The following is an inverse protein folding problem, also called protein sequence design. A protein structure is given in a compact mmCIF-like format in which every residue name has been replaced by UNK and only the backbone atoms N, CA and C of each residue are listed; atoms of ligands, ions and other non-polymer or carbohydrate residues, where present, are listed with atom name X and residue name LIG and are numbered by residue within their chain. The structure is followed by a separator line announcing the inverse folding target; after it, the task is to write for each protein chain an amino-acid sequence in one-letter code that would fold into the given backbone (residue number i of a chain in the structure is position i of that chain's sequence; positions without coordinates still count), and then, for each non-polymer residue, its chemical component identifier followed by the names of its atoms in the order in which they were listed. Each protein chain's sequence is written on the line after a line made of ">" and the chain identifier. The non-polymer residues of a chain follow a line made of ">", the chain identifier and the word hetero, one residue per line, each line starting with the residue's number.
data_IF_333619908853
#
_entry.id   IF_333619908853
#
_cell.length_a   1.000
_cell.length_b   1.000
_cell.length_c   1.000
_cell.angle_alpha   90.00
_cell.angle_beta   90.00
_cell.angle_gamma   90.00
#
_symmetry.space_group_name_H-M   'P 1'
#
loop_
_entity.id
_entity.type
_entity.pdbx_description
1 polymer ?
#
# COMPACT_ATOMS: atom_id res chain seq x y z
N UNK A 1 -35.54 -5.73 64.99
CA UNK A 1 -35.04 -4.96 63.98
C UNK A 1 -34.48 -4.11 63.51
N UNK A 2 -33.37 -4.11 62.70
CA UNK A 2 -32.10 -2.85 61.95
C UNK A 2 -31.99 -3.26 60.83
N UNK A 3 -32.85 -2.23 60.01
CA UNK A 3 -32.45 -2.71 58.49
C UNK A 3 -31.49 -2.24 57.98
N UNK A 4 -30.87 -2.66 56.84
CA UNK A 4 -29.74 -2.63 56.30
C UNK A 4 -29.31 -0.64 55.48
N UNK A 5 -28.09 -0.67 55.24
CA UNK A 5 -27.64 0.04 54.15
C UNK A 5 -26.27 -0.48 53.79
N UNK A 6 -26.47 -1.57 52.82
CA UNK A 6 -25.49 -1.48 51.82
C UNK A 6 -24.83 -0.64 50.69
N UNK A 7 -23.94 0.16 51.09
CA UNK A 7 -23.44 1.27 48.97
C UNK A 7 -23.02 0.20 48.44
N UNK A 8 -23.93 0.00 47.35
CA UNK A 8 -23.31 -0.05 46.00
C UNK A 8 -22.67 0.79 45.18
N UNK A 9 -21.38 1.20 45.23
CA UNK A 9 -20.73 1.74 44.43
C UNK A 9 -20.63 1.83 42.32
N UNK A 10 -21.22 1.88 42.23
CA UNK A 10 -21.77 2.05 40.44
C UNK A 10 -20.39 2.72 39.64
N UNK A 11 -19.66 1.78 39.51
CA UNK A 11 -18.61 2.15 38.33
C UNK A 11 -19.26 2.79 36.75
N UNK A 12 -18.88 4.28 37.11
CA UNK A 12 -19.20 4.42 35.53
C UNK A 12 -17.76 4.35 34.15
N UNK A 13 -18.70 3.48 33.31
CA UNK A 13 -17.71 2.98 32.62
C UNK A 13 -17.60 4.13 31.62
N UNK A 14 -16.85 5.39 31.41
CA UNK A 14 -16.26 6.46 30.58
C UNK A 14 -15.91 5.79 29.11
N UNK A 15 -16.65 5.53 28.62
CA UNK A 15 -16.39 5.16 27.36
C UNK A 15 -15.97 5.91 26.29
N UNK A 16 -14.43 6.34 26.59
CA UNK A 16 -14.10 7.20 25.60
C UNK A 16 -14.19 6.88 23.95
N UNK A 17 -15.18 7.35 23.59
CA UNK A 17 -15.25 7.38 22.16
C UNK A 17 -14.50 7.84 21.41
N UNK A 18 -13.22 7.36 20.91
CA UNK A 18 -12.16 7.78 19.90
C UNK A 18 -12.55 8.09 18.77
N UNK A 19 -12.82 9.31 18.49
CA UNK A 19 -13.81 10.02 17.89
C UNK A 19 -12.79 9.18 16.02
N UNK A 20 -13.68 8.93 14.51
CA UNK A 20 -12.92 8.44 14.26
C UNK A 20 -12.24 9.68 13.53
N UNK A 21 -11.39 9.50 12.56
CA UNK A 21 -10.07 10.62 11.75
C UNK A 21 -11.33 11.25 11.16
N UNK A 22 -11.10 13.05 11.73
CA UNK A 22 -12.10 13.89 11.13
C UNK A 22 -11.99 14.09 9.15
N UNK A 23 -12.44 13.00 8.99
CA UNK A 23 -12.49 13.54 7.66
C UNK A 23 -12.94 15.18 6.83
N UNK A 24 -13.15 15.70 7.55
CA UNK A 24 -13.12 17.49 7.11
C UNK A 24 -12.49 17.23 5.97
N UNK A 25 -12.79 18.11 5.13
CA UNK A 25 -12.15 18.67 3.83
C UNK A 25 -11.72 20.33 4.47
N UNK A 26 -9.97 19.80 4.97
CA UNK A 26 -9.57 20.99 5.13
C UNK A 26 -9.32 21.53 3.49
N UNK A 27 -9.08 22.91 3.07
CA UNK A 27 -8.58 23.47 1.84
C UNK A 27 -7.94 22.53 0.75
N UNK A 28 -8.93 21.46 0.11
CA UNK A 28 -8.44 20.69 -0.95
C UNK A 28 -7.84 21.39 -2.32
N UNK A 29 -6.50 21.07 -2.93
CA UNK A 29 -6.54 22.16 -4.28
C UNK A 29 -8.26 21.61 -5.03
N UNK A 30 -8.27 22.81 -5.46
CA UNK A 30 -9.44 22.65 -6.67
C UNK A 30 -9.20 22.47 -8.07
N UNK A 31 -7.91 21.96 -8.13
CA UNK A 31 -7.23 21.12 -9.53
C UNK A 31 -6.76 19.85 -9.45
N UNK A 32 -6.54 19.28 -10.15
CA UNK A 32 -6.35 17.71 -10.13
C UNK A 32 -4.30 18.11 -9.73
N UNK A 33 -3.55 16.85 -8.65
CA UNK A 33 -2.65 16.97 -8.47
C UNK A 33 -1.96 16.37 -10.32
N UNK A 34 -1.05 17.39 -10.16
CA UNK A 34 0.08 17.15 -11.51
C UNK A 34 1.27 16.35 -10.90
N UNK A 35 1.50 15.18 -11.76
CA UNK A 35 2.45 14.38 -11.95
C UNK A 35 3.32 14.49 -13.25
N UNK A 36 4.95 14.53 -13.03
CA UNK A 36 5.82 14.09 -14.47
C UNK A 36 5.01 13.10 -14.88
N UNK A 37 4.94 12.93 -16.32
CA UNK A 37 3.87 11.86 -16.73
C UNK A 37 5.57 10.73 -17.11
N UNK A 38 7.35 11.10 -16.92
CA UNK A 38 7.89 10.09 -16.69
C UNK A 38 7.98 9.34 -15.71
N UNK A 39 6.73 9.54 -14.65
CA UNK A 39 6.61 8.20 -13.55
C UNK A 39 6.10 7.27 -14.40
N UNK A 40 5.64 7.39 -15.71
CA UNK A 40 4.95 6.02 -15.86
C UNK A 40 6.12 5.42 -16.83
N UNK A 41 7.38 6.23 -17.33
CA UNK A 41 8.38 5.29 -18.09
C UNK A 41 9.59 4.06 -17.03
N UNK A 42 8.92 3.48 -16.74
CA UNK A 42 9.40 2.44 -15.55
C UNK A 42 10.33 1.71 -16.45
N UNK A 43 10.65 1.23 -17.57
CA UNK A 43 11.37 0.71 -18.52
C UNK A 43 12.82 1.28 -18.65
N UNK A 44 13.21 2.95 -17.76
CA UNK A 44 14.16 3.44 -17.61
C UNK A 44 14.45 3.32 -16.59
N UNK A 45 14.37 2.13 -15.31
CA UNK A 45 14.18 2.12 -14.13
C UNK A 45 14.94 0.79 -13.74
N UNK A 46 15.76 0.51 -13.18
CA UNK A 46 16.55 -0.81 -13.09
C UNK A 46 15.32 -1.98 -12.43
N UNK A 47 15.42 -2.47 -12.69
CA UNK A 47 14.58 -3.82 -11.80
C UNK A 47 15.47 -4.12 -10.58
N UNK A 48 15.23 -3.98 -9.51
CA UNK A 48 15.76 -4.13 -8.01
C UNK A 48 15.12 -5.20 -7.47
N UNK A 49 15.90 -6.42 -7.40
CA UNK A 49 15.64 -7.99 -6.74
C UNK A 49 15.70 -7.38 -5.19
N UNK A 50 14.14 -7.86 -4.57
CA UNK A 50 14.57 -7.93 -3.02
C UNK A 50 14.05 -9.20 -2.37
N UNK A 51 15.77 -9.32 -1.82
CA UNK A 51 15.42 -10.82 -1.08
C UNK A 51 16.13 -10.48 -0.23
N UNK A 52 15.90 -11.39 0.79
CA UNK A 52 16.61 -12.14 1.97
C UNK A 52 16.49 -13.13 3.03
N UNK A 53 16.57 -12.97 4.25
CA UNK A 53 17.46 -14.60 4.73
C UNK A 53 15.78 -14.45 6.12
N UNK A 54 15.53 -13.02 6.08
CA UNK A 54 14.20 -12.78 7.28
C UNK A 54 13.04 -13.00 6.74
N UNK A 55 12.11 -13.47 7.33
CA UNK A 55 10.57 -13.33 7.58
C UNK A 55 10.28 -11.57 6.81
N UNK A 56 9.72 -11.98 5.89
CA UNK A 56 8.80 -10.68 5.26
C UNK A 56 10.03 -9.31 4.62
N UNK A 57 11.09 -10.06 4.37
CA UNK A 57 12.35 -9.30 3.86
C UNK A 57 12.30 -9.29 2.04
N UNK A 58 11.42 -10.75 1.69
CA UNK A 58 11.14 -11.20 0.02
C UNK A 58 10.18 -10.76 -0.21
N UNK A 59 10.74 -10.05 -1.67
CA UNK A 59 8.95 -9.20 -2.69
C UNK A 59 9.27 -8.77 -3.98
N UNK A 60 8.50 -8.94 -4.40
CA UNK A 60 8.56 -8.22 -6.13
C UNK A 60 8.05 -7.09 -6.35
N UNK A 61 8.55 -6.16 -6.44
CA UNK A 61 8.51 -4.61 -7.16
C UNK A 61 8.61 -4.31 -8.39
N UNK A 62 7.75 -3.45 -8.89
CA UNK A 62 7.72 -2.68 -10.22
C UNK A 62 8.34 -1.08 -9.21
N UNK A 63 9.79 -0.87 -9.91
CA UNK A 63 10.29 0.77 -9.40
C UNK A 63 10.09 1.71 -10.82
N UNK A 64 9.58 2.73 -9.44
CA UNK A 64 9.37 3.85 -10.40
C UNK A 64 10.26 5.39 -9.59
N UNK A 65 10.79 6.16 -10.76
CA UNK A 65 11.85 6.84 -10.41
C UNK A 65 11.33 7.72 -9.53
N UNK A 66 11.86 7.87 -8.07
CA UNK A 66 11.49 8.32 -7.16
C UNK A 66 11.46 10.17 -7.12
N UNK A 67 12.22 10.41 -7.99
CA UNK A 67 12.87 12.06 -8.49
C UNK A 67 11.28 12.50 -9.19
N UNK A 68 10.33 11.99 -9.66
CA UNK A 68 9.42 12.04 -10.32
C UNK A 68 8.06 11.94 -9.09
N UNK A 69 8.03 11.43 -7.85
CA UNK A 69 7.52 10.94 -7.12
C UNK A 69 7.94 12.14 -5.81
N UNK A 70 8.41 12.39 -5.91
CA UNK A 70 9.15 13.33 -4.84
C UNK A 70 8.55 15.07 -5.15
N UNK A 71 8.22 15.21 -5.79
CA UNK A 71 7.69 16.54 -6.08
C UNK A 71 5.92 16.54 -5.52
N UNK A 72 5.40 15.31 -5.78
CA UNK A 72 4.09 15.13 -5.30
C UNK A 72 3.93 14.99 -4.17
N UNK A 73 5.05 13.90 -3.57
CA UNK A 73 5.28 14.02 -2.05
C UNK A 73 5.64 15.51 -1.06
N UNK A 74 6.54 16.36 -1.72
CA UNK A 74 6.34 17.76 -1.01
C UNK A 74 5.06 18.52 -0.83
N UNK A 75 4.29 18.10 -1.85
CA UNK A 75 3.21 19.18 -2.20
C UNK A 75 2.20 18.71 -0.83
N UNK A 76 1.70 17.10 -1.04
CA UNK A 76 1.07 16.23 -0.62
C UNK A 76 1.03 16.68 1.10
N UNK A 77 2.67 16.92 1.57
CA UNK A 77 2.74 16.75 2.67
C UNK A 77 2.71 18.02 3.41
N UNK A 78 3.13 19.18 2.57
CA UNK A 78 3.00 20.12 2.71
C UNK A 78 1.06 20.72 2.91
N UNK A 79 0.25 20.11 2.41
CA UNK A 79 -0.91 20.27 1.92
C UNK A 79 -2.13 20.15 3.53
N UNK A 80 -2.13 20.81 4.09
CA UNK A 80 -3.06 20.52 5.69
C UNK A 80 -3.95 19.26 5.60
N UNK A 81 -4.57 19.52 4.43
CA UNK A 81 -6.29 18.74 4.20
C UNK A 81 -4.87 16.95 3.98
N UNK A 82 -3.92 16.89 3.74
CA UNK A 82 -3.36 16.00 3.10
C UNK A 82 -2.20 15.27 4.45
N UNK A 83 -0.94 15.94 4.58
CA UNK A 83 -0.06 15.19 5.41
C UNK A 83 0.53 16.21 6.48
N UNK A 84 0.14 17.57 6.45
CA UNK A 84 0.06 18.98 7.55
C UNK A 84 1.73 18.94 8.12
N UNK A 85 2.49 18.56 6.77
CA UNK A 85 4.02 18.32 7.50
C UNK A 85 4.38 17.03 8.18
N UNK A 86 3.55 16.55 8.25
CA UNK A 86 3.82 14.93 8.97
C UNK A 86 4.08 13.86 8.87
N UNK A 87 3.94 13.61 7.08
CA UNK A 87 4.57 12.69 6.57
C UNK A 87 5.73 11.96 6.19
N UNK A 88 6.34 11.13 6.37
CA UNK A 88 7.14 10.82 6.10
C UNK A 88 7.08 9.86 4.65
N UNK A 89 8.59 9.92 4.13
CA UNK A 89 8.99 9.33 2.38
C UNK A 89 9.80 8.41 2.70
N UNK A 90 10.11 7.10 2.61
CA UNK A 90 11.46 6.11 2.27
C UNK A 90 12.56 6.98 1.51
N UNK A 91 12.17 7.76 0.30
CA UNK A 91 12.99 7.87 -0.59
C UNK A 91 13.57 7.46 -2.05
N UNK A 92 12.09 6.70 -1.51
CA UNK A 92 11.64 5.54 -3.09
C UNK A 92 10.51 5.49 -3.59
N UNK A 93 10.16 4.67 -4.73
CA UNK A 93 8.82 4.38 -4.77
C UNK A 93 8.83 3.07 -6.05
N UNK A 94 7.54 2.59 -5.98
CA UNK A 94 7.37 1.18 -6.40
C UNK A 94 5.88 0.68 -6.40
N UNK A 95 5.65 0.02 -6.91
CA UNK A 95 4.38 -1.00 -7.07
C UNK A 95 4.61 -2.18 -6.61
N UNK A 96 4.39 -2.59 -5.00
CA UNK A 96 4.55 -3.76 -4.68
C UNK A 96 3.52 -4.83 -5.07
N UNK A 97 3.91 -5.24 -6.44
CA UNK A 97 3.38 -6.94 -7.25
C UNK A 97 3.03 -8.00 -6.57
N UNK A 98 4.23 -8.61 -5.67
CA UNK A 98 3.90 -9.72 -4.60
C UNK A 98 4.24 -8.95 -3.16
N UNK A 99 4.09 -9.01 -2.59
CA UNK A 99 3.73 -8.41 -1.04
C UNK A 99 4.92 -9.74 -0.21
N UNK A 100 5.19 -9.16 0.83
CA UNK A 100 5.63 -10.00 1.90
C UNK A 100 5.43 -10.79 1.74
N UNK A 101 3.80 -10.82 2.71
CA UNK A 101 2.83 -11.26 3.46
C UNK A 101 2.37 -12.44 2.15
N UNK A 102 2.33 -12.41 1.01
CA UNK A 102 1.90 -13.43 0.03
C UNK A 102 2.78 -14.27 -0.12
N UNK A 103 4.24 -14.02 -0.11
CA UNK A 103 5.05 -14.55 -0.55
C UNK A 103 5.48 -15.63 0.86
N UNK A 104 5.85 -15.34 1.47
CA UNK A 104 6.16 -16.09 3.02
C UNK A 104 5.41 -16.91 3.21
N UNK A 105 4.12 -16.49 3.32
CA UNK A 105 2.78 -17.07 3.96
C UNK A 105 1.84 -18.46 2.90
N UNK A 106 2.07 -18.14 1.48
CA UNK A 106 1.56 -18.70 0.41
C UNK A 106 2.56 -19.35 -0.27
N UNK A 107 3.47 -18.26 -1.19
CA UNK A 107 4.43 -18.91 -2.62
C UNK A 107 5.18 -19.67 -1.71
N UNK A 108 6.05 -19.48 -1.10
CA UNK A 108 7.01 -20.28 -0.34
C UNK A 108 6.71 -21.20 0.13
N UNK A 109 5.90 -21.45 0.90
CA UNK A 109 5.35 -23.14 1.66
C UNK A 109 4.78 -23.68 0.17
N UNK A 110 4.94 -23.43 -0.59
CA UNK A 110 4.36 -24.31 -2.42
C UNK A 110 5.77 -24.42 -2.90
N UNK A 111 7.07 -24.13 -2.10
CA UNK A 111 8.31 -24.57 -2.47
C UNK A 111 8.38 -23.34 -4.24
N UNK A 112 7.82 -22.34 -4.05
CA UNK A 112 8.16 -20.98 -5.26
C UNK A 112 9.28 -20.03 -4.23
N UNK A 113 10.23 -20.18 -5.03
CA UNK A 113 11.37 -19.28 -5.16
C UNK A 113 11.59 -18.20 -4.98
N UNK A 114 11.59 -16.98 -4.35
CA UNK A 114 11.66 -15.16 -4.95
C UNK A 114 12.96 -15.50 -6.13
N UNK A 115 13.94 -16.16 -5.83
CA UNK A 115 14.86 -16.35 -7.33
C UNK A 115 13.95 -16.79 -8.87
N UNK A 116 13.02 -17.61 -8.72
CA UNK A 116 11.96 -17.59 -9.67
C UNK A 116 11.12 -16.78 -9.87
N UNK A 117 10.70 -16.12 -9.08
CA UNK A 117 9.93 -14.74 -8.79
C UNK A 117 10.82 -13.94 -9.50
N UNK A 118 11.54 -13.46 -9.14
CA UNK A 118 12.92 -12.54 -9.60
C UNK A 118 13.11 -12.20 -11.17
N UNK A 119 13.26 -14.21 -11.07
CA UNK A 119 13.42 -14.26 -12.94
C UNK A 119 12.13 -13.98 -14.01
N UNK A 120 11.33 -14.08 -13.24
CA UNK A 120 10.22 -13.68 -13.78
C UNK A 120 9.86 -12.84 -14.57
N UNK A 121 10.33 -11.54 -13.46
CA UNK A 121 10.29 -10.07 -12.98
C UNK A 121 10.93 -9.61 -14.13
N UNK A 122 12.37 -10.23 -14.35
CA UNK A 122 13.57 -9.24 -14.80
C UNK A 122 13.54 -9.86 -16.08
N UNK A 123 13.40 -10.95 -16.40
CA UNK A 123 13.50 -11.64 -18.24
C UNK A 123 12.64 -10.52 -19.02
N UNK A 124 13.78 -10.06 -19.89
CA UNK A 124 13.10 -8.99 -21.08
C UNK A 124 12.89 -8.10 -20.63
N UNK A 125 13.26 -7.48 -19.40
CA UNK A 125 12.73 -6.11 -18.27
C UNK A 125 11.32 -6.18 -18.50
N UNK A 126 10.92 -7.85 -18.15
CA UNK A 126 8.90 -7.64 -17.81
C UNK A 126 8.39 -6.95 -17.34
N UNK A 127 8.92 -6.90 -15.69
CA UNK A 127 8.19 -5.96 -14.68
C UNK A 127 8.18 -4.42 -14.70
N UNK A 128 9.79 -3.99 -15.37
CA UNK A 128 9.89 -2.44 -15.39
C UNK A 128 8.94 -2.46 -16.80
N UNK A 129 8.46 -2.96 -18.08
CA UNK A 129 7.95 -2.61 -18.93
C UNK A 129 6.75 -2.65 -18.87
N UNK A 130 6.20 -2.97 -17.28
CA UNK A 130 4.78 -2.92 -16.95
C UNK A 130 4.09 -1.85 -17.38
N UNK A 131 3.01 -1.88 -18.30
CA UNK A 131 2.04 -0.64 -18.44
C UNK A 131 1.11 0.19 -17.38
N UNK A 132 0.73 0.81 -16.85
CA UNK A 132 -0.02 1.30 -15.89
C UNK A 132 -0.84 3.09 -15.90
N UNK A 133 -1.62 3.02 -15.54
CA UNK A 133 -2.15 4.49 -15.38
C UNK A 133 -1.96 5.16 -14.06
N UNK A 134 -2.54 6.42 -13.86
CA UNK A 134 -3.06 6.96 -12.61
C UNK A 134 -4.45 6.97 -12.26
N UNK A 135 -5.00 6.42 -11.09
CA UNK A 135 -6.65 6.72 -11.02
C UNK A 135 -6.96 7.90 -10.05
N UNK A 136 -5.97 7.82 -8.55
CA UNK A 136 -6.28 9.34 -8.01
C UNK A 136 -5.22 8.83 -7.15
N UNK A 137 -5.15 10.08 -6.13
CA UNK A 137 -4.69 9.98 -4.91
C UNK A 137 -5.85 9.36 -4.08
N UNK A 138 -5.05 8.25 -3.34
CA UNK A 138 -5.70 7.99 -1.97
C UNK A 138 -4.96 7.95 -0.71
N UNK A 139 -6.03 7.59 0.44
CA UNK A 139 -5.29 7.90 1.71
C UNK A 139 -6.24 7.37 2.32
N UNK A 140 -5.85 6.41 3.59
CA UNK A 140 -6.19 5.45 4.58
C UNK A 140 -5.28 5.96 6.33
N UNK A 141 -6.01 5.87 6.34
CA UNK A 141 -5.97 6.29 8.23
C UNK A 141 -6.79 5.31 9.32
N UNK A 142 -5.98 5.15 10.49
CA UNK A 142 -6.16 4.04 11.38
C UNK A 142 -5.55 4.81 12.83
N UNK A 143 -6.54 4.55 13.98
CA UNK A 143 -6.19 4.22 15.26
C UNK A 143 -5.84 2.90 15.61
N UNK A 144 -4.36 2.91 15.53
CA UNK A 144 -3.80 1.45 16.12
C UNK A 144 -4.18 0.82 17.29
N UNK A 145 -4.36 -0.53 17.90
CA UNK A 145 -4.97 -0.65 19.21
C UNK A 145 -4.20 -0.34 20.36
N UNK A 146 -3.15 0.43 20.11
CA UNK A 146 -2.79 1.55 21.06
C UNK A 146 -2.61 2.58 21.02
N UNK A 147 -3.55 2.93 20.44
CA UNK A 147 -4.28 4.36 20.22
C UNK A 147 -3.65 5.41 19.23
N UNK A 148 -2.48 4.77 18.56
CA UNK A 148 -1.53 5.67 17.77
C UNK A 148 -1.78 5.68 16.73
N UNK A 149 -2.66 7.37 16.32
CA UNK A 149 -3.23 7.49 14.78
C UNK A 149 -2.19 7.25 13.60
N UNK A 150 -1.78 6.68 12.59
CA UNK A 150 -1.40 6.22 11.31
C UNK A 150 -2.18 6.74 10.07
N UNK A 151 -1.41 7.53 9.53
CA UNK A 151 -1.89 7.32 8.05
C UNK A 151 -1.34 7.34 7.02
N UNK A 152 -2.04 6.72 5.59
CA UNK A 152 -0.77 6.20 4.39
C UNK A 152 -1.10 7.31 3.51
N UNK A 153 -0.61 7.87 2.72
CA UNK A 153 -1.40 8.21 1.25
C UNK A 153 -0.19 7.97 -0.06
N UNK A 154 -0.98 7.38 -1.04
CA UNK A 154 -0.20 6.43 -1.93
C UNK A 154 -0.93 7.23 -3.42
N UNK A 155 -0.68 6.40 -4.89
CA UNK A 155 -1.22 7.25 -5.87
C UNK A 155 -1.45 5.81 -6.23
N UNK A 156 -3.17 5.25 -6.07
CA UNK A 156 -3.84 4.47 -7.16
C UNK A 156 -3.75 4.35 -7.82
N UNK A 157 -3.58 3.07 -8.66
CA UNK A 157 -3.40 2.76 -10.32
C UNK A 157 -4.38 2.01 -11.28
N UNK A 158 -4.79 2.39 -12.39
CA UNK A 158 -5.76 1.79 -13.04
C UNK A 158 -4.87 1.10 -14.36
N UNK A 159 -5.52 0.98 -14.99
CA UNK A 159 -5.06 -0.19 -16.63
C UNK A 159 -3.80 -0.96 -16.50
N UNK A 160 -3.63 -1.66 -14.93
CA UNK A 160 -2.35 -2.66 -15.14
C UNK A 160 -2.35 -3.81 -15.11
N UNK A 161 -2.81 -4.03 -16.61
CA UNK A 161 -2.76 -5.63 -17.40
C UNK A 161 -1.46 -6.12 -17.49
N UNK A 162 -0.79 -5.53 -17.52
CA UNK A 162 1.16 -6.09 -17.88
C UNK A 162 1.18 -6.21 -16.07
N UNK A 163 1.09 -5.98 -15.35
CA UNK A 163 1.21 -6.04 -14.21
C UNK A 163 0.19 -7.89 -13.32
N UNK A 164 -0.95 -7.71 -14.00
CA UNK A 164 -1.61 -8.75 -13.74
C UNK A 164 -1.49 -9.49 -14.79
N UNK A 165 -0.42 -9.54 -15.82
CA UNK A 165 -0.09 -10.72 -16.45
C UNK A 165 1.51 -11.57 -15.93
N UNK A 166 2.03 -10.58 -15.03
CA UNK A 166 3.18 -11.17 -14.55
C UNK A 166 2.63 -12.27 -12.93
N UNK A 167 1.49 -11.21 -12.78
CA UNK A 167 0.66 -12.42 -11.30
C UNK A 167 0.38 -13.17 -11.65
N UNK A 168 -0.38 -13.60 -12.46
CA UNK A 168 -0.90 -14.89 -13.88
C UNK A 168 0.40 -15.86 -13.94
N UNK A 169 1.82 -15.40 -14.51
CA UNK A 169 2.50 -16.22 -14.17
C UNK A 169 3.14 -17.09 -12.82
N UNK A 170 3.02 -15.64 -12.05
CA UNK A 170 3.64 -16.70 -10.72
C UNK A 170 2.15 -17.61 -10.51
N UNK A 171 1.10 -17.57 -10.19
CA UNK A 171 -0.03 -17.96 -9.89
C UNK A 171 0.04 -19.52 -10.47
N UNK A 172 0.83 -19.64 -12.37
CA UNK A 172 0.68 -20.95 -12.79
C UNK A 172 1.94 -21.84 -12.44
N UNK A 173 3.35 -20.59 -11.78
CA UNK A 173 4.37 -21.29 -10.77
C UNK A 173 3.47 -21.90 -10.02
N UNK A 174 2.93 -21.01 -9.11
CA UNK A 174 2.34 -22.03 -7.76
C UNK A 174 2.00 -23.26 -8.22
N UNK A 175 1.01 -23.17 -8.50
CA UNK A 175 -0.01 -24.76 -8.84
C UNK A 175 0.83 -25.37 -9.32
N UNK A 176 1.91 -25.14 -10.62
CA UNK A 176 2.93 -26.12 -11.13
C UNK A 176 3.73 -26.59 -9.74
N UNK A 177 3.99 -26.22 -8.45
CA UNK A 177 4.93 -26.12 -7.93
C UNK A 177 3.54 -26.93 -6.78
N UNK A 178 2.36 -27.30 -6.86
CA UNK A 178 1.74 -28.27 -5.91
C UNK A 178 1.15 -27.16 -4.97
N UNK A 179 0.98 -25.76 -5.55
CA UNK A 179 0.52 -25.30 -4.00
C UNK A 179 -1.03 -25.01 -4.81
N UNK A 180 -2.07 -24.67 -3.11
CA UNK A 180 -3.40 -24.85 -3.62
C UNK A 180 -4.07 -23.27 -4.24
N UNK A 181 -4.65 -23.44 -5.32
CA UNK A 181 -4.79 -22.67 -6.02
C UNK A 181 -5.98 -21.37 -5.25
N UNK A 182 -6.68 -22.13 -4.68
CA UNK A 182 -7.22 -21.11 -3.35
C UNK A 182 -7.04 -20.42 -2.45
N UNK A 183 -5.65 -20.29 -2.75
CA UNK A 183 -4.61 -19.48 -1.39
C UNK A 183 -4.25 -18.54 -2.05
N UNK A 184 -4.09 -18.24 -3.79
CA UNK A 184 -3.45 -17.35 -4.49
C UNK A 184 -4.82 -16.59 -5.57
N UNK A 185 -4.59 -15.85 -5.54
CA UNK A 185 -5.39 -15.45 -6.58
C UNK A 185 -4.82 -14.28 -7.00
N UNK A 186 -4.47 -13.99 -8.73
CA UNK A 186 -3.14 -12.78 -8.92
C UNK A 186 -4.09 -11.87 -9.17
N UNK A 187 -5.68 -11.85 -9.04
CA UNK A 187 -6.23 -10.40 -9.00
C UNK A 187 -6.78 -9.83 -7.70
N UNK A 188 -6.18 -10.31 -6.73
CA UNK A 188 -6.74 -10.39 -5.57
C UNK A 188 -5.10 -9.23 -5.07
N UNK A 189 -5.50 -8.10 -5.94
CA UNK A 189 -4.31 -6.72 -4.78
C UNK A 189 -4.39 -5.86 -5.66
N UNK A 190 -4.41 -4.56 -5.03
CA UNK A 190 -4.78 -3.07 -4.89
C UNK A 190 -3.62 -2.82 -5.11
N UNK A 191 -3.16 -2.72 -6.52
CA UNK A 191 -1.77 -1.81 -7.05
C UNK A 191 -1.92 -0.38 -6.62
N UNK A 192 -1.02 0.35 -6.14
CA UNK A 192 -0.66 1.17 -5.98
C UNK A 192 1.04 2.09 -5.40
N UNK A 193 1.30 2.75 -5.38
CA UNK A 193 2.28 3.36 -5.51
C UNK A 193 2.44 4.46 -3.57
N UNK A 194 2.86 3.93 -2.50
CA UNK A 194 3.13 4.89 -1.13
C UNK A 194 3.93 6.27 -1.72
N UNK A 195 3.49 7.40 -1.16
CA UNK A 195 3.78 8.13 -1.42
C UNK A 195 4.50 8.99 -0.05
N UNK A 196 3.46 8.57 0.94
CA UNK A 196 4.38 8.59 2.54
C UNK A 196 3.24 8.54 3.15
N UNK A 197 3.60 8.38 4.81
CA UNK A 197 2.80 7.87 5.71
C UNK A 197 3.42 8.68 7.08
N UNK A 198 2.76 8.66 7.75
CA UNK A 198 2.69 9.06 9.47
C UNK A 198 3.31 7.69 10.22
N UNK A 199 4.57 8.28 10.74
CA UNK A 199 5.33 6.68 11.93
C UNK A 199 5.65 5.84 10.63
N UNK A 200 4.27 5.10 10.31
CA UNK A 200 5.13 3.96 9.64
C UNK A 200 3.97 3.66 8.55
N UNK A 201 4.45 2.54 7.23
CA UNK A 201 3.14 2.65 6.00
C UNK A 201 2.33 1.50 7.32
N UNK A 202 1.04 0.93 6.78
CA UNK A 202 -0.27 0.51 7.05
C UNK A 202 -0.87 -0.32 5.74
N UNK A 203 -1.33 -1.51 6.37
CA UNK A 203 -1.72 -2.61 5.13
C UNK A 203 -3.04 -3.16 5.59
N UNK A 204 -3.36 -4.40 5.07
CA UNK A 204 -4.25 -4.65 5.37
C UNK A 204 -4.36 -5.48 6.56
N UNK A 205 -3.31 -6.00 7.22
CA UNK A 205 -3.65 -6.42 8.56
C UNK A 205 -3.70 -5.13 9.36
N UNK A 206 -3.56 -4.05 9.08
CA UNK A 206 -4.09 -2.60 10.12
C UNK A 206 -5.70 -2.40 9.98
N UNK A 207 -6.36 -3.55 8.78
CA UNK A 207 -7.79 -2.92 8.71
C UNK A 207 -8.37 -2.06 7.37
N UNK A 208 -6.93 -1.72 6.72
CA UNK A 208 -7.06 -0.48 5.92
C UNK A 208 -6.98 -1.04 4.35
N UNK A 209 -7.93 -0.77 3.36
CA UNK A 209 -7.74 -1.74 1.61
C UNK A 209 -7.16 0.17 1.08
N UNK A 210 -5.92 -0.23 0.74
CA UNK A 210 -6.01 1.04 -0.42
C UNK A 210 -6.06 1.01 -2.31
N UNK A 211 -7.35 0.79 -2.02
CA UNK A 211 -7.63 0.48 -3.32
C UNK A 211 -8.92 1.71 -3.57
N UNK A 212 -9.56 1.84 -4.78
CA UNK A 212 -10.32 2.96 -5.16
C UNK A 212 -10.86 3.56 -4.27
N UNK A 213 -11.45 2.81 -3.12
CA UNK A 213 -12.35 3.49 -2.20
C UNK A 213 -11.54 4.20 -0.97
N UNK A 214 -10.26 4.04 -1.55
CA UNK A 214 -9.24 4.96 -0.59
C UNK A 214 -9.21 6.83 -1.39
N UNK A 215 -9.55 6.60 -2.70
CA UNK A 215 -9.74 8.00 -3.51
C UNK A 215 -10.17 8.80 -2.66
N UNK A 216 -8.94 10.21 -2.56
CA UNK A 216 -9.53 11.45 -1.89
C UNK A 216 -9.28 12.77 -3.01
N UNK A 217 -8.44 12.61 -4.19
CA UNK A 217 -7.97 13.74 -4.74
C UNK A 217 -7.83 13.58 -6.02
N UNK A 218 -8.03 14.09 -7.34
CA UNK A 218 -7.82 13.12 -8.50
C UNK A 218 -6.28 13.47 -9.29
N UNK A 219 -5.35 12.79 -9.77
CA UNK A 219 -4.02 12.82 -9.99
C UNK A 219 -3.80 12.80 -11.80
N UNK A 220 -3.23 13.79 -12.16
CA UNK A 220 -2.79 13.33 -13.64
C UNK A 220 -1.41 13.18 -13.71
N UNK A 221 -0.95 12.57 -15.26
CA UNK A 221 0.59 12.67 -15.76
C UNK A 221 0.50 13.29 -16.95
N UNK A 222 1.11 14.52 -16.68
CA UNK A 222 1.52 15.56 -18.05
C UNK A 222 2.76 15.48 -18.00
#
# INVERSE_FOLDING_TARGET
>A
MKIAASLIATLALAATTIAAPDNKHGNKPNKPIVINKKVLQTSKVPFIPHSGTALFTNWVGLNVDFKYVKPVFDLVNATKAYGNGTLISRGEAHITTIPPTEYDNILHPAGVTIEELNALAAKNNRLQRARFGLECLGRVQVVTKDGVFQQSVQIILKNYKDILSYRNDVFKLFVKKGGNPALFAADNFTPHITIGFKNRDIFIEDGVYKGKNACIHPIVAK
#
